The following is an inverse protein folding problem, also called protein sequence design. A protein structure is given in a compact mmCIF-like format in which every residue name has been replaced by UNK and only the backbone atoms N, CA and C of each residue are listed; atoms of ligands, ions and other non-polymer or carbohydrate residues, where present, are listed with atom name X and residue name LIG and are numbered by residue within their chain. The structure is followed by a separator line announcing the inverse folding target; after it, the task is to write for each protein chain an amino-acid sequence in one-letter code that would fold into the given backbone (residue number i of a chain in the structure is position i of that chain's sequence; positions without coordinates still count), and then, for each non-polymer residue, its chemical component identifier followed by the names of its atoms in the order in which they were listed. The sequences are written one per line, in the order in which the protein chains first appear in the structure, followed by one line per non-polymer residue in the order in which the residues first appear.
data_IF_002339924365
#
_entry.id   IF_002339924365
#
_cell.length_a   1.000
_cell.length_b   1.000
_cell.length_c   1.000
_cell.angle_alpha   90.00
_cell.angle_beta   90.00
_cell.angle_gamma   90.00
#
_symmetry.space_group_name_H-M   'P 1'
#
loop_
_entity.id
_entity.type
_entity.pdbx_description
1 polymer ?
#
# COMPACT_ATOMS: atom_id res chain seq x y z
N UNK A 1 -10.50 17.77 20.25
CA UNK A 1 -11.46 16.83 20.93
C UNK A 1 -11.41 17.39 22.46
N UNK A 2 -10.30 16.56 22.79
CA UNK A 2 -9.24 15.88 23.65
C UNK A 2 -8.88 17.21 24.94
N UNK A 3 -8.32 18.24 23.89
CA UNK A 3 -8.15 19.11 24.38
C UNK A 3 -8.67 20.22 25.41
N UNK A 4 -10.42 20.22 24.66
CA UNK A 4 -11.44 20.77 25.34
C UNK A 4 -12.27 20.05 26.62
N UNK A 5 -12.45 18.89 26.18
CA UNK A 5 -13.27 18.20 27.16
C UNK A 5 -12.42 17.51 28.22
N UNK A 6 -10.84 17.11 27.97
CA UNK A 6 -10.39 16.65 28.73
C UNK A 6 -10.93 14.96 29.58
N UNK A 7 -11.15 14.62 28.53
CA UNK A 7 -11.49 12.93 28.68
C UNK A 7 -12.00 12.22 27.53
N UNK A 8 -11.25 10.97 27.66
CA UNK A 8 -11.65 10.20 26.66
C UNK A 8 -12.84 9.03 26.46
N UNK A 9 -13.67 8.77 24.72
CA UNK A 9 -14.25 8.21 24.75
C UNK A 9 -14.13 6.32 24.55
N UNK A 10 -15.46 5.73 24.73
CA UNK A 10 -15.42 4.60 24.50
C UNK A 10 -14.69 4.45 22.66
N UNK A 11 -13.35 3.29 22.42
CA UNK A 11 -13.10 3.36 20.81
C UNK A 11 -12.16 3.77 20.63
N UNK A 12 -11.55 4.89 21.47
CA UNK A 12 -10.27 5.55 20.96
C UNK A 12 -9.42 5.21 20.81
N UNK A 13 -8.45 5.03 19.75
CA UNK A 13 -7.03 4.61 19.98
C UNK A 13 -6.44 4.66 21.23
N UNK A 14 -5.34 4.15 21.91
CA UNK A 14 -4.78 4.16 22.87
C UNK A 14 -3.75 4.75 22.72
N UNK A 15 -3.32 5.87 22.29
CA UNK A 15 -2.12 6.94 22.55
C UNK A 15 -1.76 6.92 23.94
N UNK A 16 -0.74 6.93 23.79
CA UNK A 16 0.20 7.35 25.41
C UNK A 16 -0.43 8.39 25.77
N UNK A 17 -0.32 9.55 25.31
CA UNK A 17 -0.97 10.84 25.94
C UNK A 17 -2.69 10.75 26.19
N UNK A 18 -2.97 9.59 25.44
CA UNK A 18 -4.68 9.10 25.76
C UNK A 18 -4.70 8.04 27.14
N UNK A 19 -3.19 7.69 27.35
CA UNK A 19 -4.01 6.27 28.80
C UNK A 19 -4.05 6.59 30.06
N UNK A 20 -3.53 8.03 30.47
CA UNK A 20 -3.90 8.37 32.04
C UNK A 20 -5.25 9.09 32.01
N UNK A 21 -6.31 9.21 30.58
CA UNK A 21 -6.95 9.81 30.74
C UNK A 21 -8.60 9.22 31.43
N UNK A 22 -9.51 9.65 32.17
CA UNK A 22 -10.46 9.70 32.54
C UNK A 22 -11.70 9.06 31.07
N UNK A 23 -12.84 8.33 31.46
CA UNK A 23 -13.67 8.64 30.43
C UNK A 23 -14.79 9.44 30.37
N UNK A 24 -15.12 10.28 29.78
CA UNK A 24 -16.10 10.89 29.43
C UNK A 24 -17.69 10.25 30.35
N UNK A 25 -18.12 11.10 30.75
CA UNK A 25 -19.83 11.05 31.86
C UNK A 25 -20.91 11.25 30.76
N UNK A 26 -21.72 11.07 30.92
CA UNK A 26 -22.66 10.85 29.68
C UNK A 26 -23.08 12.47 29.69
N UNK A 27 -23.01 13.06 30.80
CA UNK A 27 -23.37 14.75 30.50
C UNK A 27 -22.35 15.50 29.69
N UNK A 28 -21.06 15.03 30.14
CA UNK A 28 -19.87 15.46 29.61
C UNK A 28 -19.86 14.87 27.96
N UNK A 29 -20.21 13.82 27.54
CA UNK A 29 -20.51 13.49 26.21
C UNK A 29 -21.66 14.41 25.63
N UNK A 30 -23.01 14.31 25.91
CA UNK A 30 -23.81 15.10 25.49
C UNK A 30 -23.07 17.03 24.78
N UNK A 31 -22.85 17.17 26.08
CA UNK A 31 -22.39 18.72 26.33
C UNK A 31 -21.62 19.21 25.20
N UNK A 32 -20.09 18.41 25.53
CA UNK A 32 -18.74 18.73 24.98
C UNK A 32 -18.18 17.87 23.86
N UNK A 33 -18.44 16.89 23.97
CA UNK A 33 -17.76 15.95 23.01
C UNK A 33 -18.30 15.78 21.58
N UNK A 34 -19.78 15.66 21.45
CA UNK A 34 -20.23 15.76 20.24
C UNK A 34 -19.98 16.99 19.45
N UNK A 35 -20.11 18.48 20.27
CA UNK A 35 -20.36 19.55 19.36
C UNK A 35 -18.44 19.94 19.05
N UNK A 36 -17.36 18.92 19.81
CA UNK A 36 -15.98 18.99 19.56
C UNK A 36 -15.34 18.26 18.82
N UNK A 37 -16.13 17.16 18.76
CA UNK A 37 -15.95 16.12 17.52
C UNK A 37 -16.71 16.65 16.26
N UNK A 38 -17.51 17.36 16.58
CA UNK A 38 -18.57 17.81 14.76
C UNK A 38 -17.43 18.92 14.09
N UNK A 39 -17.54 19.63 15.32
CA UNK A 39 -16.32 20.72 14.88
C UNK A 39 -14.82 20.45 14.28
N UNK A 40 -14.03 19.43 14.96
CA UNK A 40 -13.03 18.42 14.44
C UNK A 40 -13.12 17.84 13.03
N UNK A 41 -14.20 16.97 12.80
CA UNK A 41 -14.52 16.90 11.47
C UNK A 41 -14.71 17.83 10.70
N UNK A 42 -15.22 19.13 10.93
CA UNK A 42 -15.63 20.16 10.05
C UNK A 42 -14.05 20.90 9.55
N UNK A 43 -13.63 20.72 10.44
CA UNK A 43 -11.63 21.82 10.69
C UNK A 43 -10.89 20.56 9.99
N UNK A 44 -10.66 20.27 8.95
CA UNK A 44 -9.30 19.97 8.54
C UNK A 44 -8.00 20.38 9.10
N UNK A 45 -7.86 20.87 10.08
CA UNK A 45 -6.85 21.40 10.41
C UNK A 45 -6.01 20.35 11.45
N UNK A 46 -5.77 19.10 11.24
CA UNK A 46 -4.58 18.06 11.35
C UNK A 46 -3.85 17.80 10.29
N UNK A 47 -2.58 17.88 11.20
CA UNK A 47 -1.17 17.62 10.23
C UNK A 47 -1.20 15.96 10.26
N UNK A 48 -1.85 15.42 9.40
CA UNK A 48 -1.98 13.97 9.44
C UNK A 48 -1.23 13.39 8.18
N UNK A 49 0.12 13.60 8.16
CA UNK A 49 0.82 12.81 7.07
C UNK A 49 0.30 11.82 6.28
N UNK A 50 -0.06 11.53 5.29
CA UNK A 50 -0.11 10.34 4.29
C UNK A 50 1.07 9.11 4.90
N UNK A 51 0.35 7.85 4.89
CA UNK A 51 1.18 6.60 5.53
C UNK A 51 1.72 6.33 4.34
N UNK A 52 3.60 5.86 4.34
CA UNK A 52 4.01 5.13 3.47
C UNK A 52 3.59 3.67 3.26
N UNK A 53 3.06 3.33 4.00
CA UNK A 53 2.61 1.70 4.27
C UNK A 53 0.60 1.73 4.64
N UNK A 54 0.32 0.88 3.59
CA UNK A 54 -1.07 1.29 3.81
C UNK A 54 -1.45 0.25 3.03
N UNK A 55 -2.44 -0.91 3.28
CA UNK A 55 -3.54 -2.27 2.76
C UNK A 55 -4.12 -1.42 2.26
N UNK A 56 -4.82 -1.38 1.43
CA UNK A 56 -6.53 -1.00 0.75
C UNK A 56 -6.78 -2.56 0.65
N UNK A 57 -8.30 -2.81 0.48
CA UNK A 57 -9.31 -4.06 0.30
C UNK A 57 -10.44 -3.28 -0.12
N UNK A 58 -10.91 -3.79 -1.72
CA UNK A 58 -11.69 -3.45 -2.62
C UNK A 58 -12.86 -4.33 -2.31
N UNK A 59 -13.96 -3.86 -1.28
CA UNK A 59 -15.21 -4.53 -1.14
C UNK A 59 -16.17 -4.37 -2.05
N UNK A 60 -16.71 -5.43 -2.48
CA UNK A 60 -17.75 -5.80 -3.40
C UNK A 60 -18.66 -6.35 -2.69
N UNK A 61 -20.17 -5.87 -2.69
CA UNK A 61 -21.12 -5.96 -2.14
C UNK A 61 -22.23 -7.12 -2.73
N UNK A 62 -22.64 -8.17 -1.97
CA UNK A 62 -23.66 -9.08 -3.00
C UNK A 62 -24.66 -9.15 -1.63
N UNK A 63 -25.67 -9.20 -2.20
CA UNK A 63 -27.10 -9.65 -0.44
C UNK A 63 -28.07 -10.48 -1.36
N UNK A 64 -28.81 -11.68 -0.12
CA UNK A 64 -29.80 -11.92 -0.90
C UNK A 64 -30.56 -12.42 0.15
N UNK A 65 -32.04 -12.74 0.36
CA UNK A 65 -33.03 -12.91 1.13
C UNK A 65 -32.75 -14.30 2.00
N UNK A 66 -32.38 -14.22 2.94
CA UNK A 66 -31.76 -15.42 4.28
C UNK A 66 -32.93 -15.44 5.35
N UNK A 67 -33.23 -16.80 5.80
CA UNK A 67 -33.41 -17.91 5.11
C UNK A 67 -34.42 -18.13 4.35
N UNK A 68 -33.67 -18.72 3.09
CA UNK A 68 -35.29 -19.86 1.86
C UNK A 68 -35.91 -20.21 2.69
N UNK A 69 -36.74 -20.41 2.07
CA UNK A 69 -38.72 -21.60 2.71
C UNK A 69 -37.68 -22.79 2.88
N UNK A 70 -36.74 -22.93 2.14
CA UNK A 70 -36.36 -24.76 2.07
C UNK A 70 -35.72 -24.98 3.24
N UNK A 71 -35.03 -24.15 3.31
CA UNK A 71 -34.17 -23.97 4.77
C UNK A 71 -34.37 -23.97 6.23
N UNK A 72 -35.83 -23.06 6.11
CA UNK A 72 -36.01 -23.04 7.51
C UNK A 72 -36.39 -24.59 8.57
N UNK A 73 -37.16 -25.36 8.25
CA UNK A 73 -37.21 -26.91 8.70
C UNK A 73 -35.90 -27.10 9.38
N UNK A 74 -34.75 -26.83 8.97
CA UNK A 74 -33.70 -27.55 9.05
C UNK A 74 -32.97 -26.37 10.28
N UNK A 75 -33.08 -25.34 9.54
CA UNK A 75 -32.51 -23.92 10.67
C UNK A 75 -33.17 -24.27 11.81
N UNK A 76 -34.38 -24.38 12.30
CA UNK A 76 -35.71 -24.60 13.02
C UNK A 76 -35.46 -25.70 14.22
N UNK A 77 -34.84 -26.66 13.37
CA UNK A 77 -34.43 -28.27 14.11
C UNK A 77 -33.36 -27.95 14.95
N UNK A 78 -32.35 -26.75 14.37
CA UNK A 78 -31.19 -26.44 14.88
C UNK A 78 -31.49 -25.48 16.17
N UNK A 79 -32.51 -24.60 16.28
CA UNK A 79 -32.61 -23.93 17.00
C UNK A 79 -33.40 -24.60 18.28
N UNK A 80 -33.42 -25.34 18.69
CA UNK A 80 -34.05 -25.97 19.97
C UNK A 80 -35.63 -25.76 19.57
N UNK A 81 -36.44 -24.89 18.80
CA UNK A 81 -37.95 -24.72 18.55
C UNK A 81 -38.31 -26.13 18.19
N UNK A 82 -38.51 -26.95 18.99
CA UNK A 82 -39.12 -28.00 18.41
C UNK A 82 -40.91 -28.28 18.18
N UNK A 83 -41.25 -26.55 17.98
CA UNK A 83 -42.47 -26.21 17.60
C UNK A 83 -43.01 -26.30 16.01
N UNK A 84 -42.40 -26.93 15.02
CA UNK A 84 -42.45 -26.90 13.77
C UNK A 84 -42.84 -28.72 13.16
N UNK A 85 -42.71 -29.04 14.14
CA UNK A 85 -43.34 -31.00 13.56
C UNK A 85 -44.88 -31.08 13.00
N UNK A 86 -45.96 -30.31 13.02
CA UNK A 86 -46.83 -30.15 12.50
C UNK A 86 -47.62 -28.31 12.84
N UNK A 87 -46.53 -27.93 12.45
CA UNK A 87 -47.22 -26.14 12.06
C UNK A 87 -47.97 -26.12 11.11
N UNK A 88 -49.04 -25.04 11.03
CA UNK A 88 -49.61 -24.43 9.66
C UNK A 88 -49.24 -23.60 8.79
N UNK A 89 -49.58 -23.31 7.62
CA UNK A 89 -48.46 -22.39 6.69
C UNK A 89 -48.64 -20.98 7.47
N UNK A 90 -49.58 -20.81 7.88
CA UNK A 90 -49.47 -18.96 8.62
C UNK A 90 -48.56 -19.06 9.71
N UNK A 91 -48.42 -20.20 10.45
CA UNK A 91 -47.53 -20.03 11.65
C UNK A 91 -46.12 -20.16 11.11
N UNK A 92 -45.45 -20.76 9.64
CA UNK A 92 -44.33 -20.91 9.23
C UNK A 92 -44.25 -19.53 8.55
N UNK A 93 -45.21 -18.65 7.88
CA UNK A 93 -44.49 -17.59 7.53
C UNK A 93 -44.47 -16.54 8.30
N UNK A 94 -45.08 -16.38 9.73
CA UNK A 94 -45.05 -15.67 10.53
C UNK A 94 -43.45 -15.97 11.21
N UNK A 95 -43.07 -17.30 11.30
CA UNK A 95 -41.21 -17.68 12.03
C UNK A 95 -40.64 -17.21 10.83
N UNK A 96 -40.90 -17.49 9.53
CA UNK A 96 -39.98 -16.68 8.57
C UNK A 96 -39.49 -15.52 8.59
N UNK A 97 -41.06 -14.24 8.58
CA UNK A 97 -40.91 -12.91 8.94
C UNK A 97 -39.76 -12.35 10.29
N UNK A 98 -40.44 -13.29 11.29
CA UNK A 98 -39.18 -13.10 12.31
C UNK A 98 -37.92 -13.49 12.37
N UNK A 99 -37.47 -14.66 12.10
CA UNK A 99 -36.32 -14.93 11.45
C UNK A 99 -35.65 -13.71 10.52
N UNK A 100 -36.12 -13.54 9.58
CA UNK A 100 -35.33 -12.44 8.41
C UNK A 100 -35.26 -11.26 9.82
N UNK A 101 -35.70 -10.67 10.00
CA UNK A 101 -36.17 -9.30 10.77
C UNK A 101 -34.64 -9.41 12.32
N UNK A 102 -34.79 -10.69 12.42
CA UNK A 102 -33.60 -10.81 13.48
C UNK A 102 -32.18 -11.40 13.13
N UNK A 103 -32.04 -12.32 12.13
CA UNK A 103 -30.86 -12.96 11.07
C UNK A 103 -30.42 -12.18 10.10
N UNK A 104 -28.88 -12.02 10.22
CA UNK A 104 -28.13 -11.78 9.04
C UNK A 104 -27.14 -12.98 9.23
N UNK A 105 -26.90 -13.55 7.63
CA UNK A 105 -25.68 -14.33 7.31
C UNK A 105 -24.50 -13.45 6.90
N UNK A 106 -23.41 -13.03 7.14
CA UNK A 106 -22.11 -12.57 6.96
C UNK A 106 -21.14 -13.32 5.98
N UNK A 107 -21.10 -13.36 4.96
CA UNK A 107 -19.79 -14.00 4.30
C UNK A 107 -19.08 -13.11 4.02
N UNK A 108 -17.83 -13.10 4.84
CA UNK A 108 -16.72 -12.07 4.04
C UNK A 108 -15.85 -13.54 3.72
N UNK A 109 -15.30 -12.93 2.72
CA UNK A 109 -14.05 -13.63 1.70
C UNK A 109 -13.12 -12.94 0.73
N UNK A 110 -12.33 -13.57 0.39
CA UNK A 110 -11.40 -12.87 -0.71
C UNK A 110 -12.13 -13.14 -2.01
N UNK A 111 -11.69 -12.02 -2.73
CA UNK A 111 -12.89 -12.24 -4.24
C UNK A 111 -11.18 -12.88 -5.06
N UNK A 112 -10.28 -12.89 -4.84
CA UNK A 112 -8.95 -13.85 -5.56
C UNK A 112 -8.26 -14.18 -4.38
N UNK A 113 -7.06 -14.70 -4.75
CA UNK A 113 -5.74 -15.43 -4.29
C UNK A 113 -4.45 -13.72 -4.07
N UNK A 114 -5.37 -13.44 -5.46
CA UNK A 114 -4.07 -12.32 -5.93
C UNK A 114 -3.86 -11.12 -5.17
N UNK A 115 -2.63 -10.67 -5.30
CA UNK A 115 -2.48 -9.40 -4.20
C UNK A 115 -1.43 -8.29 -5.29
N UNK A 116 -1.81 -7.50 -5.11
CA UNK A 116 -1.33 -6.44 -6.27
C UNK A 116 -0.49 -5.35 -5.03
N UNK A 117 0.93 -5.14 -5.61
CA UNK A 117 1.38 -4.30 -4.86
C UNK A 117 2.16 -3.32 -5.20
N UNK A 118 1.78 -1.63 -4.88
CA UNK A 118 1.96 -0.93 -5.75
C UNK A 118 3.49 -0.21 -4.82
N UNK A 119 4.51 0.14 -5.13
CA UNK A 119 5.90 0.60 -4.13
C UNK A 119 5.99 1.89 -5.37
N UNK A 120 6.24 2.89 -4.67
CA UNK A 120 7.18 4.20 -5.24
C UNK A 120 8.44 3.81 -4.89
N UNK A 121 8.87 4.21 -6.03
CA UNK A 121 10.55 4.41 -6.02
C UNK A 121 10.65 5.60 -6.68
N UNK A 122 12.62 6.17 -5.66
CA UNK A 122 12.94 7.72 -6.83
C UNK A 122 13.04 7.32 -7.93
N UNK A 123 12.68 8.29 -9.34
CA UNK A 123 13.07 8.35 -10.47
C UNK A 123 14.24 8.48 -10.93
N UNK A 124 15.54 8.58 -9.72
CA UNK A 124 16.75 8.49 -10.19
C UNK A 124 17.68 8.03 -8.72
N UNK A 125 18.52 7.55 -9.09
CA UNK A 125 19.58 6.19 -7.96
C UNK A 125 20.84 6.85 -7.66
N UNK A 126 21.47 6.61 -6.93
CA UNK A 126 22.80 7.26 -6.43
C UNK A 126 23.19 6.04 -7.58
N UNK A 127 22.84 5.09 -8.01
CA UNK A 127 23.45 4.09 -8.94
C UNK A 127 23.48 4.46 -10.15
N UNK A 128 22.19 5.18 -10.64
CA UNK A 128 22.17 5.43 -11.74
C UNK A 128 22.59 6.88 -12.03
N UNK A 129 22.91 7.67 -11.37
CA UNK A 129 23.98 8.42 -11.39
C UNK A 129 25.95 8.66 -11.45
N UNK A 130 25.81 7.43 -10.71
CA UNK A 130 27.67 7.05 -10.87
C UNK A 130 27.04 6.62 -12.35
N UNK A 131 26.23 5.68 -12.39
CA UNK A 131 26.55 5.35 -14.06
C UNK A 131 26.32 6.13 -14.72
N UNK A 132 25.61 7.48 -15.34
CA UNK A 132 25.76 8.48 -15.87
C UNK A 132 27.00 8.97 -16.12
N UNK A 133 27.77 9.71 -15.27
CA UNK A 133 28.68 10.32 -14.79
C UNK A 133 30.11 9.23 -15.23
N UNK A 134 30.21 7.82 -14.62
CA UNK A 134 30.90 6.74 -15.07
C UNK A 134 31.09 6.46 -16.52
N UNK A 135 29.90 6.67 -17.32
CA UNK A 135 29.86 6.04 -18.61
C UNK A 135 30.48 7.45 -19.44
N UNK A 136 30.09 8.62 -19.20
CA UNK A 136 30.63 9.77 -19.77
C UNK A 136 32.12 9.86 -19.68
N UNK A 137 32.62 10.13 -18.54
CA UNK A 137 33.88 9.48 -18.40
C UNK A 137 34.26 8.80 -18.61
N UNK A 138 34.15 7.71 -18.94
CA UNK A 138 35.12 6.37 -19.32
C UNK A 138 35.17 6.27 -20.90
N UNK A 139 34.07 7.19 -21.49
CA UNK A 139 34.15 7.89 -22.99
C UNK A 139 35.07 8.60 -23.55
N UNK A 140 35.18 9.36 -22.63
CA UNK A 140 36.41 10.24 -22.73
C UNK A 140 37.69 10.27 -22.97
N UNK A 141 37.74 9.72 -21.84
CA UNK A 141 39.38 8.63 -21.37
C UNK A 141 39.39 7.69 -21.82
N UNK A 142 38.46 6.65 -22.86
CA UNK A 142 38.94 5.59 -23.70
C UNK A 142 39.25 6.59 -25.07
N UNK A 143 38.57 7.50 -25.56
CA UNK A 143 38.84 8.21 -26.82
C UNK A 143 40.42 8.92 -26.66
N UNK A 144 40.58 9.41 -25.07
CA UNK A 144 42.13 9.92 -24.99
C UNK A 144 43.34 8.96 -25.30
N UNK A 145 43.28 7.61 -24.36
CA UNK A 145 43.63 6.54 -24.72
C UNK A 145 44.28 5.87 -26.06
N UNK A 146 43.26 6.28 -26.79
CA UNK A 146 43.33 5.65 -28.03
C UNK A 146 44.26 6.72 -29.09
N UNK A 147 43.90 8.48 -28.97
CA UNK A 147 44.64 8.91 -29.98
C UNK A 147 46.33 9.37 -28.90
N UNK A 148 46.37 8.19 -27.53
CA UNK A 148 47.82 8.33 -27.07
C UNK A 148 48.63 7.11 -27.63
N UNK A 149 47.76 6.30 -28.09
CA UNK A 149 48.19 5.08 -28.70
C UNK A 149 48.37 5.37 -30.27
N UNK A 150 47.54 5.95 -31.12
CA UNK A 150 48.08 6.71 -32.29
C UNK A 150 49.62 7.49 -32.26
N UNK A 151 49.30 7.89 -31.36
CA UNK A 151 50.92 8.81 -31.34
C UNK A 151 52.00 7.80 -30.85
N UNK A 152 52.03 6.84 -30.53
CA UNK A 152 53.03 5.84 -30.24
C UNK A 152 53.24 5.23 -31.25
N UNK A 153 52.44 4.75 -32.35
CA UNK A 153 52.49 3.85 -33.81
C UNK A 153 53.16 4.47 -34.32
N UNK A 154 52.74 6.45 -34.83
CA UNK A 154 53.50 7.11 -35.69
C UNK A 154 54.56 7.26 -35.11
N UNK A 155 55.17 7.28 -34.22
CA UNK A 155 56.49 7.73 -33.26
C UNK A 155 57.41 6.82 -33.46
N UNK A 156 56.96 5.18 -33.43
CA UNK A 156 57.64 4.16 -33.83
C UNK A 156 57.64 4.08 -35.86
N UNK A 157 56.30 4.56 -36.53
CA UNK A 157 56.79 4.41 -38.01
C UNK A 157 57.68 5.14 -38.18
N UNK A 158 58.09 6.33 -37.09
CA UNK A 158 58.66 7.58 -38.00
C UNK A 158 60.54 7.25 -37.46
N UNK A 159 60.61 6.30 -36.62
CA UNK A 159 61.94 5.70 -35.89
C UNK A 159 62.31 4.67 -37.19
N UNK A 160 61.54 3.93 -37.43
CA UNK A 160 61.66 3.21 -38.79
C UNK A 160 62.21 3.01 -39.98
N UNK A 161 61.31 4.65 -40.64
CA UNK A 161 61.21 4.97 -41.65
C UNK A 161 63.17 5.99 -41.52
N UNK A 162 62.80 6.93 -40.26
CA UNK A 162 64.51 7.22 -40.77
C UNK A 162 65.95 6.21 -40.17
N UNK A 163 65.51 5.10 -39.63
CA UNK A 163 66.66 4.15 -39.70
C UNK A 163 67.11 3.23 -41.22
N UNK A 164 65.56 3.35 -42.32
CA UNK A 164 65.58 2.99 -43.19
C UNK A 164 66.40 3.66 -44.24
N UNK A 165 65.97 5.35 -44.27
CA UNK A 165 66.72 6.00 -44.58
C UNK A 165 68.08 6.15 -44.60
N UNK A 166 68.69 6.28 -43.28
CA UNK A 166 70.03 6.28 -42.57
C UNK A 166 70.92 5.09 -43.98
N UNK A 167 70.21 3.81 -43.35
CA UNK A 167 70.84 2.58 -44.04
C UNK A 167 70.73 2.71 -45.83
N UNK A 168 70.07 3.49 -46.59
CA UNK A 168 70.20 3.45 -47.79
C UNK A 168 71.29 4.97 -48.69
N UNK A 169 71.27 5.75 -47.75
CA UNK A 169 72.83 7.00 -47.48
C UNK A 169 73.57 6.12 -47.76
N UNK A 170 74.09 5.24 -46.87
CA UNK A 170 75.15 4.69 -46.56
C UNK A 170 75.64 3.75 -47.82
N UNK A 171 74.76 3.23 -48.17
CA UNK A 171 75.06 2.23 -49.21
C UNK A 171 75.23 2.76 -50.54
N UNK A 172 75.29 4.23 -50.97
CA UNK A 172 75.57 5.12 -52.49
C UNK A 172 76.67 5.72 -51.63
N UNK A 173 77.69 5.66 -51.14
CA UNK A 173 78.70 6.18 -51.30
C UNK A 173 80.00 5.11 -51.19
#
# INVERSE_FOLDING_TARGET
MIDRCHCKILGMAQLDECKNLRFCGPKEFANCVIQADGELMASLDCDCPIKCNSIHFDVQLSSSSYPSRHLLPIVLKRTNESMLVNASEEVISTIEAKLRRHFLQLNVFYQSVITDVTKEKPAYDIHAFGSDIGGNMGLFLGCSLLTLCEFVDLFILLCLRKCNRSQKVRISR
#
